data_IF_693420948563
#
_entry.id   IF_693420948563
#
_cell.length_a   1.000
_cell.length_b   1.000
_cell.length_c   1.000
_cell.angle_alpha   90.00
_cell.angle_beta   90.00
_cell.angle_gamma   90.00
#
_symmetry.space_group_name_H-M   'P 1'
#
loop_
_entity.id
_entity.type
_entity.pdbx_description
1 polymer ?
#
# COMPACT_ATOMS: atom_id res chain seq x y z
N UNK A 1 -8.52 13.38 -9.82
CA UNK A 1 -7.40 13.13 -8.88
C UNK A 1 -7.60 12.68 -7.97
N UNK A 2 -6.80 11.27 -7.41
CA UNK A 2 -7.54 10.65 -6.28
C UNK A 2 -6.80 11.65 -5.61
N UNK A 3 -5.55 12.24 -5.18
CA UNK A 3 -5.08 12.90 -3.50
C UNK A 3 -5.18 14.39 -4.53
N UNK A 4 -5.83 15.33 -3.63
CA UNK A 4 -5.68 16.71 -3.57
C UNK A 4 -4.04 17.44 -3.91
N UNK A 5 -4.22 18.43 -4.28
CA UNK A 5 -2.64 19.02 -4.90
C UNK A 5 -2.08 18.97 -3.24
N UNK A 6 -1.46 18.45 -2.57
CA UNK A 6 -1.11 18.51 -1.53
C UNK A 6 0.46 17.47 -1.35
N UNK A 7 1.54 18.05 -0.68
CA UNK A 7 2.29 16.34 -0.42
C UNK A 7 2.16 15.55 0.43
N UNK A 8 2.00 14.56 0.60
CA UNK A 8 1.81 12.99 1.42
C UNK A 8 2.81 12.32 1.39
N UNK A 9 3.38 11.98 2.75
CA UNK A 9 3.96 10.92 3.18
C UNK A 9 3.57 9.42 3.22
N UNK A 10 4.26 8.35 2.43
CA UNK A 10 3.66 7.08 2.69
C UNK A 10 5.10 6.19 2.46
N UNK A 11 4.71 5.51 3.93
CA UNK A 11 5.45 4.34 4.09
C UNK A 11 4.95 3.12 3.74
N UNK A 12 5.65 2.36 2.47
CA UNK A 12 5.80 1.14 2.63
C UNK A 12 6.30 -0.16 2.93
N UNK A 13 5.78 -0.91 4.10
CA UNK A 13 6.55 -1.60 4.59
C UNK A 13 6.06 -3.09 4.34
N UNK A 14 7.03 -4.28 4.44
CA UNK A 14 6.58 -5.48 4.22
C UNK A 14 7.77 -6.33 3.93
N UNK A 15 7.68 -7.79 4.06
CA UNK A 15 8.46 -8.55 3.98
C UNK A 15 9.32 -8.67 2.36
N UNK A 16 10.38 -9.55 2.54
CA UNK A 16 11.28 -9.69 0.94
C UNK A 16 9.68 -10.80 0.46
N UNK A 17 9.82 -10.28 -0.85
CA UNK A 17 8.90 -10.77 -1.88
C UNK A 17 7.35 -10.48 -1.80
N UNK A 18 6.91 -9.61 -1.20
CA UNK A 18 5.63 -8.78 -0.37
C UNK A 18 5.11 -8.12 -1.78
N UNK A 19 5.99 -7.86 -2.67
CA UNK A 19 5.80 -6.92 -4.01
C UNK A 19 5.90 -5.70 -3.65
N UNK A 20 6.89 -5.10 -2.57
CA UNK A 20 6.68 -3.38 -2.20
C UNK A 20 7.06 -2.59 -3.77
N UNK A 21 7.97 -3.45 -4.15
CA UNK A 21 8.78 -2.76 -5.82
C UNK A 21 7.84 -2.81 -6.41
N UNK A 22 7.15 -4.27 -6.72
CA UNK A 22 6.07 -4.18 -7.78
C UNK A 22 4.78 -3.22 -7.38
N UNK A 23 4.80 -2.86 -6.67
CA UNK A 23 3.53 -1.73 -6.91
C UNK A 23 3.99 -0.47 -6.90
N UNK A 24 5.36 -0.21 -6.04
CA UNK A 24 6.04 1.10 -6.06
C UNK A 24 6.12 1.60 -7.94
N UNK A 25 6.38 0.78 -8.71
CA UNK A 25 6.62 0.93 -10.01
C UNK A 25 5.33 0.81 -10.83
N UNK A 26 4.64 -0.03 -10.17
CA UNK A 26 3.25 -0.24 -11.11
C UNK A 26 2.07 1.37 -10.98
N UNK A 27 2.04 1.96 -9.59
CA UNK A 27 2.06 3.12 -9.56
C UNK A 27 3.02 4.36 -10.47
N UNK A 28 4.17 4.39 -10.16
CA UNK A 28 5.21 5.10 -11.28
C UNK A 28 4.84 5.14 -12.66
N UNK A 29 5.31 4.13 -13.41
CA UNK A 29 5.19 4.02 -14.37
C UNK A 29 3.73 3.56 -15.27
N UNK A 30 2.68 3.11 -14.19
CA UNK A 30 1.52 2.23 -14.68
C UNK A 30 1.31 1.47 -15.30
N UNK A 31 2.87 0.74 -15.67
CA UNK A 31 2.82 -0.53 -15.93
C UNK A 31 3.71 -1.58 -15.09
N UNK A 32 3.45 -2.99 -15.25
CA UNK A 32 4.21 -4.07 -14.47
C UNK A 32 5.55 -4.35 -15.07
N UNK A 33 6.63 -3.53 -14.40
CA UNK A 33 8.18 -4.36 -15.02
C UNK A 33 8.44 -5.11 -13.79
N UNK A 34 9.24 -6.17 -14.26
CA UNK A 34 9.82 -7.69 -13.91
C UNK A 34 10.91 -6.66 -12.90
N UNK A 35 10.43 -7.19 -11.44
CA UNK A 35 11.53 -7.05 -11.13
C UNK A 35 12.45 -8.21 -10.81
N UNK A 36 13.37 -7.90 -10.33
CA UNK A 36 14.83 -9.07 -9.53
C UNK A 36 14.30 -9.03 -8.39
N UNK A 37 14.61 -9.87 -7.18
CA UNK A 37 14.44 -9.62 -5.76
C UNK A 37 15.36 -8.45 -5.29
N UNK A 38 15.02 -7.66 -4.87
CA UNK A 38 15.72 -6.81 -3.75
C UNK A 38 16.80 -7.46 -2.99
N UNK A 39 18.13 -6.98 -3.23
CA UNK A 39 19.19 -7.50 -2.49
C UNK A 39 18.77 -6.76 -0.96
N UNK A 40 18.55 -6.67 0.41
CA UNK A 40 19.04 -5.89 1.09
C UNK A 40 17.47 -5.20 1.62
N UNK A 41 17.53 -4.13 2.52
CA UNK A 41 16.46 -3.37 2.67
C UNK A 41 17.13 -2.18 2.06
N UNK A 42 15.80 -1.56 1.08
CA UNK A 42 16.19 -0.41 -0.34
C UNK A 42 15.49 0.93 0.59
N UNK A 43 15.84 1.61 0.35
CA UNK A 43 15.08 3.09 0.69
C UNK A 43 15.29 3.58 -0.62
N UNK A 44 14.19 3.62 -0.84
CA UNK A 44 13.63 4.03 -2.21
C UNK A 44 12.79 5.23 -2.16
N UNK A 45 13.09 6.34 -2.41
CA UNK A 45 12.26 7.42 -2.74
C UNK A 45 11.85 7.78 -4.17
N UNK A 46 10.26 7.38 -4.08
CA UNK A 46 9.53 7.18 -5.12
C UNK A 46 8.58 8.38 -5.25
N UNK A 47 8.94 9.29 -6.33
CA UNK A 47 7.73 10.13 -6.22
C UNK A 47 6.78 9.96 -7.56
N UNK A 48 4.77 9.75 -6.61
CA UNK A 48 4.17 9.78 -7.79
C UNK A 48 3.17 10.56 -7.71
N UNK A 49 2.94 11.67 -8.70
CA UNK A 49 2.59 12.91 -8.44
C UNK A 49 2.69 13.73 -7.19
N UNK A 50 1.84 14.00 -6.15
CA UNK A 50 1.73 14.42 -5.13
C UNK A 50 1.78 13.72 -3.82
N UNK A 51 2.31 12.26 -4.39
CA UNK A 51 2.65 11.16 -3.20
C UNK A 51 4.13 11.38 -3.25
N UNK A 52 4.65 10.85 -1.96
CA UNK A 52 6.32 10.76 -1.82
C UNK A 52 6.31 10.17 -0.49
N UNK A 53 7.10 8.88 -1.41
CA UNK A 53 7.29 7.87 0.02
C UNK A 53 8.62 7.49 0.52
N UNK A 54 8.55 7.81 2.00
CA UNK A 54 9.98 7.65 3.25
C UNK A 54 9.35 6.52 3.70
N UNK A 55 10.83 6.58 4.77
CA UNK A 55 10.55 5.12 5.87
C UNK A 55 10.79 6.42 6.84
N UNK A 56 10.28 6.57 8.06
CA UNK A 56 10.66 7.50 9.58
C UNK A 56 9.46 6.91 10.57
N UNK A 57 9.82 6.83 11.81
CA UNK A 57 9.27 5.75 12.81
C UNK A 57 8.33 6.63 13.70
N UNK A 58 8.78 8.16 14.16
CA UNK A 58 8.04 8.81 14.69
C UNK A 58 6.73 9.51 14.40
N UNK A 59 6.83 9.38 13.14
CA UNK A 59 5.92 10.24 12.34
C UNK A 59 4.70 10.15 11.97
N UNK A 60 4.63 8.27 12.35
CA UNK A 60 3.52 7.73 12.22
C UNK A 60 2.36 7.34 13.28
N UNK A 61 2.43 8.25 14.04
CA UNK A 61 0.94 8.46 15.48
C UNK A 61 -0.23 8.95 14.50
N UNK A 62 0.03 9.24 13.88
CA UNK A 62 -1.12 9.93 12.62
C UNK A 62 -1.33 9.62 11.54
N UNK A 63 -1.03 8.44 11.29
CA UNK A 63 -0.85 7.87 9.91
C UNK A 63 -2.37 6.89 9.58
N UNK A 64 -2.77 6.68 8.44
CA UNK A 64 -3.78 6.23 8.13
C UNK A 64 -2.79 4.72 7.32
N UNK A 65 -3.60 3.38 7.86
CA UNK A 65 -2.62 1.66 7.32
C UNK A 65 -3.29 1.60 6.40
N UNK A 66 -3.04 1.19 5.15
CA UNK A 66 -3.71 0.28 4.45
C UNK A 66 -2.94 -0.67 4.35
N UNK A 67 -3.15 -1.66 3.96
CA UNK A 67 -2.69 -3.21 4.15
C UNK A 67 -3.15 -4.06 2.67
N UNK A 68 -2.54 -4.17 1.94
CA UNK A 68 -2.54 -4.92 0.82
C UNK A 68 -2.23 -6.29 0.78
N UNK A 69 -3.63 -7.03 1.14
CA UNK A 69 -3.17 -8.44 0.89
C UNK A 69 -3.30 -9.02 -0.59
N UNK A 70 -1.84 -8.83 -0.93
CA UNK A 70 -1.43 -8.79 -2.29
C UNK A 70 -1.48 -10.33 -2.46
N UNK A 71 -1.34 -10.58 -3.80
CA UNK A 71 -0.95 -11.84 -4.70
C UNK A 71 -2.40 -12.73 -4.78
N UNK A 72 -3.57 -11.98 -4.41
CA UNK A 72 -4.46 -13.17 -4.41
C UNK A 72 -5.34 -14.09 -5.91
N UNK A 73 -4.17 -13.47 -6.66
CA UNK A 73 -3.75 -14.38 -8.20
C UNK A 73 -3.10 -15.88 -7.74
N UNK A 74 -2.77 -15.77 -6.03
CA UNK A 74 -2.04 -17.27 -5.71
C UNK A 74 -3.44 -18.29 -5.33
N UNK A 75 -3.40 -19.62 -5.82
CA UNK A 75 -4.48 -20.44 -5.20
C UNK A 75 -4.00 -20.74 -3.46
N UNK A 76 -2.92 -20.85 -2.97
CA UNK A 76 -2.45 -20.56 -1.54
C UNK A 76 -2.54 -19.10 -0.56
N UNK A 77 -3.04 -18.24 -1.53
CA UNK A 77 -2.89 -17.17 -1.23
C UNK A 77 -4.05 -17.37 0.32
N UNK A 78 -3.66 -16.49 1.25
CA UNK A 78 -4.81 -16.31 2.55
C UNK A 78 -5.74 -15.20 2.05
N UNK A 79 -6.51 -15.22 2.25
CA UNK A 79 -8.16 -14.28 2.51
C UNK A 79 -7.41 -13.09 3.34
N UNK A 80 -7.88 -12.00 3.18
CA UNK A 80 -8.08 -10.72 3.66
C UNK A 80 -8.79 -11.02 5.37
N UNK A 81 -9.70 -11.64 5.71
CA UNK A 81 -10.28 -11.99 7.03
C UNK A 81 -8.81 -13.60 7.05
N UNK A 82 -8.26 -14.15 6.68
CA UNK A 82 -7.36 -14.84 7.37
C UNK A 82 -6.17 -14.03 7.75
N UNK A 83 -5.54 -12.88 6.77
CA UNK A 83 -4.71 -12.56 7.34
C UNK A 83 -5.05 -11.10 8.26
N UNK A 84 -6.15 -10.72 8.52
CA UNK A 84 -6.48 -10.00 9.35
C UNK A 84 -6.31 -10.05 10.76
N UNK A 85 -6.67 -11.89 11.00
CA UNK A 85 -6.44 -13.03 12.03
C UNK A 85 -5.28 -12.76 12.37
N UNK A 86 -4.25 -13.67 11.49
CA UNK A 86 -2.97 -13.66 11.62
C UNK A 86 -2.21 -12.65 12.20
N UNK A 87 -2.32 -11.69 11.27
CA UNK A 87 -1.45 -10.43 11.93
C UNK A 87 -2.12 -9.55 13.30
N UNK A 88 -3.41 -10.08 13.61
CA UNK A 88 -4.22 -9.80 14.65
C UNK A 88 -4.36 -7.94 14.29
N UNK A 89 -4.85 -7.84 13.02
CA UNK A 89 -4.86 -6.26 12.84
C UNK A 89 -6.11 -5.31 13.63
N UNK A 90 -7.47 -6.89 14.33
CA UNK A 90 -8.09 -5.95 14.96
C UNK A 90 -7.89 -5.40 16.31
N UNK A 91 -6.84 -5.07 16.44
CA UNK A 91 -6.15 -4.62 18.29
C UNK A 91 -5.63 -3.43 17.78
N UNK A 92 -5.41 -3.27 16.68
CA UNK A 92 -5.13 -1.61 15.98
C UNK A 92 -6.50 -0.51 16.06
N UNK A 93 -6.18 -0.05 17.45
CA UNK A 93 -7.21 1.22 17.61
C UNK A 93 -6.60 2.81 17.58
N UNK A 94 -5.91 2.63 17.50
CA UNK A 94 -4.84 4.32 17.33
C UNK A 94 -4.93 4.79 15.91
N UNK A 95 -4.99 3.98 15.13
CA UNK A 95 -5.23 4.26 13.69
C UNK A 95 -6.07 3.86 12.73
N UNK A 96 -6.76 4.77 11.76
CA UNK A 96 -7.86 4.56 10.64
C UNK A 96 -6.92 3.56 10.16
N UNK A 97 -7.56 1.76 9.58
CA UNK A 97 -7.18 0.64 9.11
C UNK A 97 -8.16 0.29 7.68
N UNK A 98 -7.51 -0.68 6.86
CA UNK A 98 -8.08 -0.97 5.66
C UNK A 98 -7.41 -2.29 5.25
N UNK A 99 -7.74 -3.14 5.26
CA UNK A 99 -6.99 -4.74 4.32
C UNK A 99 -7.84 -4.70 2.89
N UNK A 100 -7.14 -4.66 1.53
CA UNK A 100 -7.56 -4.85 0.71
C UNK A 100 -7.17 -5.87 -0.16
N UNK A 101 -7.84 -6.56 -0.49
CA UNK A 101 -7.14 -7.77 -2.02
C UNK A 101 -6.96 -7.19 -3.07
N UNK A 102 -5.73 -7.75 -3.51
CA UNK A 102 -5.25 -6.94 -4.55
C UNK A 102 -4.57 -7.92 -5.46
N UNK A 103 -4.37 -8.04 -6.90
CA UNK A 103 -2.96 -8.52 -7.22
C UNK A 103 -2.31 -6.93 -8.41
N UNK A 104 -1.05 -6.93 -7.87
CA UNK A 104 -0.76 -5.72 -8.19
C UNK A 104 -0.32 -6.18 -9.65
N UNK A 105 0.51 -7.45 -10.31
CA UNK A 105 0.33 -7.81 -11.45
C UNK A 105 -0.05 -7.44 -12.30
N UNK A 106 -1.41 -7.79 -12.58
CA UNK A 106 -2.48 -7.59 -13.42
C UNK A 106 -3.09 -6.74 -12.86
N UNK A 107 -3.08 -5.36 -12.09
CA UNK A 107 -3.51 -4.16 -11.48
C UNK A 107 -4.92 -4.22 -10.89
N UNK A 108 -5.40 -5.60 -10.93
CA UNK A 108 -6.56 -5.63 -10.12
C UNK A 108 -6.07 -5.03 -8.48
N UNK A 109 -8.06 -4.11 -8.25
CA UNK A 109 -8.27 -3.66 -6.92
C UNK A 109 -6.81 -2.72 -6.06
N UNK A 110 -5.54 -2.79 -6.95
CA UNK A 110 -4.96 -1.94 -5.85
C UNK A 110 -5.09 -0.61 -6.28
N UNK A 111 -6.01 0.06 -7.37
CA UNK A 111 -6.37 1.75 -7.48
C UNK A 111 -7.63 1.86 -6.17
N UNK A 112 -8.41 0.65 -6.32
CA UNK A 112 -9.28 0.69 -5.04
C UNK A 112 -9.11 1.00 -3.78
N UNK A 113 -7.75 0.10 -3.50
CA UNK A 113 -7.38 0.00 -2.13
C UNK A 113 -6.93 1.84 -2.35
N UNK A 114 -5.85 2.22 -2.90
CA UNK A 114 -5.78 4.10 -3.10
C UNK A 114 -6.86 4.66 -2.69
N UNK A 115 -7.71 4.42 -2.88
CA UNK A 115 -8.79 5.16 -3.60
C UNK A 115 -9.50 5.37 -1.87
N UNK A 116 -9.68 4.42 -0.98
CA UNK A 116 -9.97 3.91 0.36
C UNK A 116 -8.98 5.04 1.28
N UNK A 117 -7.12 4.53 0.96
CA UNK A 117 -6.69 5.65 2.01
C UNK A 117 -6.60 6.95 1.48
N UNK A 118 -6.91 7.21 0.18
CA UNK A 118 -6.96 9.14 -0.53
C UNK A 118 -8.49 9.38 0.31
N UNK A 119 -9.54 8.62 0.48
CA UNK A 119 -11.18 9.13 1.19
C UNK A 119 -10.66 9.56 2.78
N UNK A 120 -9.60 8.67 3.37
CA UNK A 120 -9.39 8.55 4.90
C UNK A 120 -8.72 9.65 5.01
N UNK A 121 -7.44 10.35 4.24
CA UNK A 121 -6.63 11.13 4.73
C UNK A 121 -7.05 12.08 4.03
N UNK A 122 -8.24 12.87 3.29
CA UNK A 122 -8.72 14.04 2.73
C UNK A 122 -10.11 14.04 3.20
N UNK A 123 -10.56 13.46 4.27
CA UNK A 123 -11.79 13.49 4.52
C UNK A 123 -12.97 13.61 3.82
N UNK A 124 -12.80 13.64 2.61
CA UNK A 124 -13.68 13.70 1.14
C UNK A 124 -13.52 12.20 0.15
N UNK A 125 -15.23 12.67 0.06
CA UNK A 125 -15.56 11.23 -0.84
C UNK A 125 -15.17 11.71 -2.38
N UNK A 126 -14.27 10.98 -2.87
CA UNK A 126 -13.78 10.67 -4.38
C UNK A 126 -14.70 11.47 -5.16
N UNK A 127 -14.23 12.80 -6.04
CA UNK A 127 -15.25 13.09 -7.29
C UNK A 127 -14.91 12.47 -8.59
#
# INVERSE_FOLDING_TARGET
MLFPAKEYKIVVVGLDNAGKTTTLYKLHLGEVVTTHPTIGSNVEEVVYNNLRFELGHDELQQAVVLVFANKQDMKDAMTPAEITYTLSLHIIKNHDWHIHACCVLIGEDLYDGLRWIAQQVTGKAPS
#
